data_IF_962183068533
#
_entry.id   IF_962183068533
#
_cell.length_a   1.000
_cell.length_b   1.000
_cell.length_c   1.000
_cell.angle_alpha   90.00
_cell.angle_beta   90.00
_cell.angle_gamma   90.00
#
_symmetry.space_group_name_H-M   'P 1'
#
loop_
_entity.id
_entity.type
_entity.pdbx_description
1 polymer ?
#
# COMPACT_ATOMS: atom_id res chain seq x y z
N UNK A 1 7.89 19.85 -5.17
CA UNK A 1 6.86 18.93 -5.03
C UNK A 1 5.70 19.93 -6.22
N UNK A 2 5.80 19.00 -7.57
CA UNK A 2 4.77 19.48 -8.47
C UNK A 2 3.57 19.05 -7.74
N UNK A 3 2.60 19.98 -7.83
CA UNK A 3 1.50 20.24 -7.03
C UNK A 3 0.55 18.78 -7.63
N UNK A 4 0.13 17.96 -6.66
CA UNK A 4 -0.92 16.28 -6.86
C UNK A 4 -1.71 16.82 -7.44
N UNK A 5 -2.22 17.60 -7.28
CA UNK A 5 -3.61 18.27 -8.13
C UNK A 5 -3.49 18.34 -9.92
N UNK A 6 -2.35 18.44 -10.14
CA UNK A 6 -1.99 18.60 -11.19
C UNK A 6 -2.06 17.30 -12.44
N UNK A 7 -1.63 16.19 -12.11
CA UNK A 7 -2.12 15.26 -12.41
C UNK A 7 -2.96 14.39 -12.84
N UNK A 8 -3.92 14.23 -11.87
CA UNK A 8 -5.00 14.23 -11.67
C UNK A 8 -6.40 14.93 -12.24
N UNK A 9 -5.86 16.52 -12.62
CA UNK A 9 -6.20 17.03 -13.33
C UNK A 9 -6.63 17.03 -15.03
N UNK A 10 -4.72 16.87 -15.01
CA UNK A 10 -4.45 16.75 -16.05
C UNK A 10 -5.10 15.08 -16.92
N UNK A 11 -4.83 14.13 -15.93
CA UNK A 11 -6.09 12.60 -16.66
C UNK A 11 -7.01 13.23 -16.84
N UNK A 12 -7.68 13.83 -16.09
CA UNK A 12 -9.10 13.90 -16.56
C UNK A 12 -9.76 14.74 -17.62
N UNK A 13 -8.86 15.58 -17.69
CA UNK A 13 -8.91 16.69 -18.91
C UNK A 13 -8.45 15.54 -20.09
N UNK A 14 -7.48 15.19 -20.02
CA UNK A 14 -7.30 14.53 -21.55
C UNK A 14 -7.82 13.32 -21.78
N UNK A 15 -8.69 12.85 -20.90
CA UNK A 15 -9.10 11.76 -21.00
C UNK A 15 -10.65 12.50 -21.19
N UNK A 16 -11.30 13.56 -20.93
CA UNK A 16 -12.48 13.93 -21.70
C UNK A 16 -12.37 14.46 -22.89
N UNK A 17 -11.04 14.79 -23.64
CA UNK A 17 -11.13 15.12 -24.88
C UNK A 17 -10.82 13.53 -25.63
N UNK A 18 -10.30 12.50 -25.04
CA UNK A 18 -10.17 11.76 -25.70
C UNK A 18 -11.88 11.44 -25.79
N UNK A 19 -12.45 10.94 -25.14
CA UNK A 19 -13.66 10.54 -25.27
C UNK A 19 -15.22 11.76 -25.97
N UNK A 20 -14.39 12.53 -25.96
CA UNK A 20 -15.07 13.94 -26.96
C UNK A 20 -14.83 13.30 -28.88
N UNK A 21 -13.75 12.58 -28.79
CA UNK A 21 -13.03 13.09 -30.15
C UNK A 21 -13.89 10.64 -30.54
N UNK A 22 -14.74 10.01 -29.50
CA UNK A 22 -14.94 8.88 -29.90
C UNK A 22 -16.59 8.77 -30.85
N UNK A 23 -16.81 8.32 -31.48
CA UNK A 23 -18.33 7.98 -32.10
C UNK A 23 -19.20 7.05 -30.51
N UNK A 24 -19.90 7.50 -29.85
CA UNK A 24 -20.22 6.81 -28.18
C UNK A 24 -21.60 7.66 -28.35
N UNK A 25 -22.58 6.95 -27.78
CA UNK A 25 -23.98 7.33 -27.19
C UNK A 25 -23.67 8.09 -26.21
N UNK A 26 -24.59 8.92 -25.84
CA UNK A 26 -24.48 9.71 -24.51
C UNK A 26 -24.70 8.82 -22.65
N UNK A 27 -25.56 7.47 -23.11
CA UNK A 27 -25.28 6.44 -22.14
C UNK A 27 -23.32 5.84 -21.58
N UNK A 28 -22.72 5.70 -22.93
CA UNK A 28 -21.76 5.33 -22.80
C UNK A 28 -20.79 6.07 -22.65
N UNK A 29 -20.93 7.55 -22.93
CA UNK A 29 -20.17 8.62 -22.59
C UNK A 29 -20.45 8.55 -20.68
N UNK A 30 -21.41 9.05 -20.38
CA UNK A 30 -21.69 8.80 -19.24
C UNK A 30 -20.85 8.10 -18.45
N UNK A 31 -21.07 6.15 -18.65
CA UNK A 31 -20.05 5.40 -17.60
C UNK A 31 -19.18 5.94 -18.27
N UNK A 32 -18.25 6.52 -19.28
CA UNK A 32 -16.94 6.56 -19.06
C UNK A 32 -16.02 7.55 -18.00
N UNK A 33 -17.15 8.41 -18.12
CA UNK A 33 -16.62 9.87 -17.25
C UNK A 33 -16.70 8.84 -15.64
N UNK A 34 -17.96 8.60 -15.52
CA UNK A 34 -18.95 8.64 -14.24
C UNK A 34 -18.17 7.36 -13.64
N UNK A 35 -18.44 6.53 -14.41
CA UNK A 35 -18.06 4.96 -13.83
C UNK A 35 -16.50 4.54 -13.83
N UNK A 36 -15.64 4.79 -15.67
CA UNK A 36 -14.67 4.46 -15.42
C UNK A 36 -13.22 5.75 -14.94
N UNK A 37 -13.37 6.79 -15.40
CA UNK A 37 -12.45 7.59 -15.43
C UNK A 37 -12.68 8.12 -13.50
N UNK A 38 -13.81 8.19 -13.29
CA UNK A 38 -13.76 8.25 -11.59
C UNK A 38 -13.15 6.83 -10.91
N UNK A 39 -13.39 6.07 -11.28
CA UNK A 39 -12.63 5.58 -10.80
C UNK A 39 -10.91 4.93 -10.86
N UNK A 40 -10.68 5.48 -12.20
CA UNK A 40 -8.86 5.56 -12.61
C UNK A 40 -8.41 6.76 -11.13
N UNK A 41 -9.37 7.84 -11.77
CA UNK A 41 -8.78 9.19 -10.67
C UNK A 41 -8.47 8.64 -9.02
N UNK A 42 -9.84 8.10 -8.51
CA UNK A 42 -9.72 7.56 -7.01
C UNK A 42 -8.80 6.58 -7.00
N UNK A 43 -8.71 5.31 -7.77
CA UNK A 43 -7.42 5.04 -7.29
C UNK A 43 -6.17 4.97 -7.64
N UNK A 44 -5.62 6.22 -8.70
CA UNK A 44 -4.69 7.11 -8.23
C UNK A 44 -4.55 7.45 -7.41
N UNK A 45 -4.93 8.60 -6.77
CA UNK A 45 -5.18 9.28 -5.68
C UNK A 45 -4.65 8.28 -4.56
N UNK A 46 -5.73 7.24 -4.70
CA UNK A 46 -4.93 5.95 -3.29
C UNK A 46 -3.74 5.34 -3.43
N UNK A 47 -3.32 5.53 -4.50
CA UNK A 47 -1.99 4.73 -5.04
C UNK A 47 -0.84 5.73 -4.47
N UNK A 48 -1.11 7.17 -4.96
CA UNK A 48 -0.04 8.03 -4.54
C UNK A 48 -0.58 7.87 -2.93
N UNK A 49 -1.38 8.39 -2.56
CA UNK A 49 -1.20 8.05 -0.57
C UNK A 49 -0.87 7.02 -0.08
N UNK A 50 -0.92 5.80 -0.57
CA UNK A 50 -0.38 4.61 -0.32
C UNK A 50 0.99 4.48 -0.50
N UNK A 51 1.61 5.37 -1.51
CA UNK A 51 3.32 5.37 -1.50
C UNK A 51 3.99 6.19 -0.79
N UNK A 52 3.21 7.78 -0.99
CA UNK A 52 3.95 8.56 0.13
C UNK A 52 4.04 8.64 0.83
N UNK A 53 3.09 7.41 1.85
CA UNK A 53 2.72 6.98 3.34
C UNK A 53 3.91 5.92 3.61
N UNK A 54 4.10 5.31 2.51
CA UNK A 54 5.23 4.14 2.59
C UNK A 54 6.34 4.78 2.62
N UNK A 55 6.71 5.55 1.98
CA UNK A 55 8.32 5.84 2.35
C UNK A 55 8.25 6.94 3.28
N UNK A 56 7.24 7.72 3.67
CA UNK A 56 7.19 8.72 4.94
C UNK A 56 8.20 7.58 6.03
N UNK A 57 6.98 6.46 6.64
CA UNK A 57 7.34 5.73 7.52
C UNK A 57 8.62 5.13 7.51
N UNK A 58 8.83 4.58 6.22
CA UNK A 58 9.95 3.16 5.76
C UNK A 58 11.04 4.90 5.90
N UNK A 59 11.38 5.70 5.61
CA UNK A 59 12.62 6.47 6.00
C UNK A 59 12.69 7.29 7.43
N UNK A 60 11.40 7.17 7.91
CA UNK A 60 11.71 7.83 9.38
C UNK A 60 12.35 6.21 10.47
N UNK A 61 12.17 4.72 9.93
CA UNK A 61 12.42 4.23 10.36
C UNK A 61 14.19 3.43 9.88
N UNK A 62 14.38 4.18 8.18
CA UNK A 62 15.93 3.94 8.79
C UNK A 62 16.58 5.30 8.99
N UNK A 63 16.16 6.38 8.73
CA UNK A 63 17.29 7.17 9.17
C UNK A 63 17.25 6.92 10.85
N UNK A 64 16.17 6.82 11.81
CA UNK A 64 16.39 6.22 13.53
C UNK A 64 16.91 5.02 13.87
N UNK A 65 17.24 4.41 13.10
CA UNK A 65 17.85 2.91 12.45
C UNK A 65 19.15 3.42 12.87
N UNK A 66 19.62 4.26 11.69
CA UNK A 66 21.23 4.57 12.00
C UNK A 66 21.50 5.60 12.85
N UNK A 67 20.79 6.27 13.24
CA UNK A 67 20.65 7.64 14.49
C UNK A 67 20.92 6.94 15.73
N UNK A 68 20.17 5.66 15.97
CA UNK A 68 20.12 5.39 16.93
C UNK A 68 21.22 4.65 17.89
N UNK A 69 22.47 3.95 16.55
CA UNK A 69 23.69 3.24 17.12
C UNK A 69 24.47 4.29 17.40
N UNK A 70 24.87 5.61 16.71
CA UNK A 70 25.15 6.46 17.15
C UNK A 70 25.01 7.44 18.32
N UNK A 71 24.10 7.46 18.38
CA UNK A 71 23.39 8.10 20.07
C UNK A 71 23.80 7.08 21.26
N UNK A 72 23.62 6.18 21.16
CA UNK A 72 23.85 5.20 22.29
C UNK A 72 25.53 5.07 22.35
N UNK A 73 26.41 5.00 20.86
CA UNK A 73 27.92 5.00 20.94
C UNK A 73 28.32 6.38 21.62
N UNK A 74 27.57 7.51 21.53
CA UNK A 74 27.80 8.87 22.05
C UNK A 74 27.22 9.25 23.70
N UNK A 75 26.45 8.28 24.28
CA UNK A 75 26.06 8.07 25.34
C UNK A 75 27.16 7.66 25.70
N UNK A 76 27.60 6.23 25.46
CA UNK A 76 28.76 5.59 26.29
C UNK A 76 29.64 6.45 26.75
N UNK A 77 30.19 6.96 25.37
CA UNK A 77 31.74 8.11 25.56
C UNK A 77 31.53 9.37 26.63
N UNK A 78 30.12 9.81 26.08
CA UNK A 78 30.19 10.94 27.44
C UNK A 78 29.87 10.64 28.70
N UNK A 79 30.15 9.73 29.43
CA UNK A 79 30.14 9.43 30.93
C UNK A 79 31.12 10.05 31.77
N UNK A 80 31.67 10.88 30.70
CA UNK A 80 32.61 11.74 31.55
C UNK A 80 32.27 13.14 31.50
N UNK A 81 30.66 13.56 31.06
CA UNK A 81 30.46 14.82 31.16
C UNK A 81 29.87 15.63 32.31
N UNK A 82 30.60 16.45 32.60
CA UNK A 82 30.85 17.27 34.48
C UNK A 82 29.32 17.85 34.38
N UNK A 83 27.93 18.02 34.12
CA UNK A 83 26.97 18.85 33.68
C UNK A 83 25.71 17.57 33.55
N UNK A 84 24.80 17.24 34.81
CA UNK A 84 23.80 16.40 35.19
C UNK A 84 22.82 16.40 33.93
N UNK A 85 22.07 18.13 33.28
CA UNK A 85 21.66 18.35 32.74
C UNK A 85 21.87 17.62 31.49
N UNK A 86 23.21 17.80 30.71
CA UNK A 86 23.57 17.34 29.62
C UNK A 86 23.04 15.47 29.32
N UNK A 87 23.71 15.38 30.34
CA UNK A 87 23.32 13.56 30.58
C UNK A 87 22.09 13.15 30.31
N UNK A 88 21.30 13.66 31.38
CA UNK A 88 19.68 13.27 31.28
C UNK A 88 19.05 14.00 29.81
N UNK A 89 19.80 15.00 29.41
CA UNK A 89 19.21 15.13 27.67
C UNK A 89 19.43 13.92 26.81
N UNK A 90 20.76 13.49 26.97
CA UNK A 90 21.45 12.39 26.10
C UNK A 90 20.14 10.87 26.40
N UNK A 91 20.53 11.17 27.68
CA UNK A 91 19.70 9.28 27.80
C UNK A 91 18.34 10.10 27.53
N UNK A 92 17.33 10.67 27.66
CA UNK A 92 15.68 10.97 27.30
C UNK A 92 15.85 11.29 25.70
N UNK A 93 17.15 11.93 25.27
CA UNK A 93 16.65 12.02 23.10
C UNK A 93 16.59 10.28 23.29
N UNK A 94 18.12 9.80 23.77
CA UNK A 94 17.74 8.32 22.90
C UNK A 94 16.84 7.58 23.32
N UNK A 95 16.22 7.37 24.37
CA UNK A 95 15.15 6.77 24.97
C UNK A 95 13.97 7.51 23.87
N UNK A 96 13.48 8.16 23.54
CA UNK A 96 12.54 9.04 23.03
C UNK A 96 12.81 8.46 21.65
N UNK A 97 13.89 8.38 20.71
CA UNK A 97 14.30 8.26 19.03
C UNK A 97 14.09 6.73 18.97
N UNK A 98 14.57 5.76 20.40
CA UNK A 98 13.95 4.31 19.85
C UNK A 98 12.92 4.23 20.10
N UNK A 99 12.13 4.50 20.75
CA UNK A 99 10.41 4.51 20.95
C UNK A 99 9.89 5.12 19.54
N UNK A 100 10.06 5.85 19.05
CA UNK A 100 9.65 6.48 17.89
C UNK A 100 10.27 5.79 16.47
N UNK A 101 11.36 5.39 16.82
CA UNK A 101 11.89 4.00 15.59
C UNK A 101 10.85 2.99 15.73
N UNK A 102 10.84 2.01 16.62
CA UNK A 102 10.17 1.38 17.21
C UNK A 102 8.69 1.28 16.86
N UNK A 103 7.81 2.04 16.83
CA UNK A 103 6.46 2.92 16.91
C UNK A 103 6.26 3.18 15.10
N UNK A 104 7.60 3.73 14.88
CA UNK A 104 7.71 3.92 13.11
C UNK A 104 7.54 2.37 12.25
N UNK A 105 8.54 1.69 12.69
CA UNK A 105 8.43 -0.12 12.34
C UNK A 105 6.95 -0.57 12.41
N UNK A 106 6.24 -0.61 13.81
CA UNK A 106 5.61 -1.12 13.91
C UNK A 106 4.04 -0.57 13.32
N UNK A 107 4.19 0.63 12.57
CA UNK A 107 3.18 1.07 11.83
C UNK A 107 3.52 0.88 10.28
N UNK A 108 4.51 0.91 9.96
CA UNK A 108 4.92 -0.15 8.39
C UNK A 108 4.31 -1.08 8.60
N UNK A 109 4.51 -1.76 9.37
CA UNK A 109 4.24 -3.34 9.48
C UNK A 109 2.76 -3.52 9.70
N UNK A 110 2.06 -2.81 10.57
CA UNK A 110 0.68 -2.90 10.80
C UNK A 110 0.08 -2.47 9.44
N UNK A 111 0.43 -1.48 9.01
CA UNK A 111 -0.74 -0.57 7.92
C UNK A 111 -0.53 -1.37 6.34
N UNK A 112 0.57 -2.17 6.30
CA UNK A 112 0.81 -3.24 4.85
C UNK A 112 0.90 -1.84 3.86
N UNK A 113 1.66 -0.37 3.59
CA UNK A 113 1.07 0.66 2.86
C UNK A 113 1.76 0.42 1.53
N UNK A 114 3.12 -0.53 1.92
CA UNK A 114 3.62 -1.14 0.68
C UNK A 114 2.48 -2.12 -0.38
N UNK A 115 1.93 -2.82 0.42
CA UNK A 115 1.46 -3.75 -0.36
C UNK A 115 0.03 -2.96 -0.87
N UNK A 116 -0.89 -2.21 -0.04
CA UNK A 116 -1.98 -1.31 -0.97
C UNK A 116 -1.60 -0.67 -2.01
N UNK A 117 0.10 0.05 -1.83
CA UNK A 117 0.75 0.88 -3.17
C UNK A 117 0.35 0.03 -4.37
N UNK A 118 1.36 -1.44 -3.85
CA UNK A 118 1.48 -1.92 -5.39
C UNK A 118 -0.10 -2.55 -6.27
N UNK A 119 -0.89 -2.83 -5.10
CA UNK A 119 -1.92 -3.14 -5.42
C UNK A 119 -3.04 -2.30 -6.15
N UNK A 120 -3.10 -1.05 -5.24
CA UNK A 120 -3.86 0.42 -6.27
C UNK A 120 -3.43 0.56 -7.66
N UNK A 121 -1.64 0.41 -7.61
CA UNK A 121 -1.47 0.76 -8.64
C UNK A 121 -1.73 -0.21 -9.74
N UNK A 122 -1.30 -1.40 -9.33
CA UNK A 122 -1.62 -2.44 -10.60
C UNK A 122 -3.06 -2.11 -11.06
N UNK A 123 -4.19 -2.10 -10.09
CA UNK A 123 -5.51 -2.09 -10.58
C UNK A 123 -5.50 -0.24 -11.58
N UNK A 124 -4.93 0.33 -11.20
CA UNK A 124 -5.38 2.26 -12.14
C UNK A 124 -4.69 1.73 -12.87
N UNK A 125 -3.25 0.83 -13.41
CA UNK A 125 -2.69 0.77 -14.21
C UNK A 125 -3.79 -0.30 -14.97
N UNK A 126 -3.79 -1.02 -15.06
CA UNK A 126 -4.67 -1.65 -15.87
C UNK A 126 -6.09 -1.71 -16.43
N UNK A 127 -6.64 -0.80 -15.79
CA UNK A 127 -7.73 0.17 -15.87
C UNK A 127 -7.37 1.34 -16.80
N UNK A 128 -6.07 2.32 -16.70
CA UNK A 128 -5.54 2.97 -17.89
C UNK A 128 -4.88 2.59 -19.50
N UNK A 129 -4.63 1.25 -19.22
CA UNK A 129 -4.57 0.10 -20.54
C UNK A 129 -5.96 -0.28 -20.86
N UNK A 130 -7.16 -0.09 -20.30
CA UNK A 130 -7.95 -0.94 -21.18
C UNK A 130 -8.71 0.66 -21.67
N UNK A 131 -8.24 1.78 -20.89
CA UNK A 131 -8.93 2.82 -21.53
C UNK A 131 -8.29 3.04 -23.13
N UNK A 132 -6.86 3.23 -23.21
CA UNK A 132 -6.48 3.23 -23.82
C UNK A 132 -6.06 2.20 -25.02
N UNK A 133 -6.55 1.32 -24.54
CA UNK A 133 -7.00 0.12 -25.98
C UNK A 133 -7.96 0.25 -26.48
N UNK A 134 -9.02 0.57 -25.95
CA UNK A 134 -10.44 0.63 -25.95
C UNK A 134 -10.30 2.43 -27.50
N UNK A 135 -9.25 3.04 -26.88
CA UNK A 135 -9.43 4.46 -27.26
C UNK A 135 -9.12 4.39 -29.04
N UNK A 136 -7.84 3.60 -28.59
CA UNK A 136 -7.31 3.40 -30.36
C UNK A 136 -7.96 2.01 -30.61
N UNK A 137 -9.25 1.45 -30.44
CA UNK A 137 -9.49 0.06 -30.71
C UNK A 137 -8.20 -1.49 -31.44
N UNK A 138 -7.37 -1.14 -30.09
CA UNK A 138 -6.46 -1.94 -30.03
C UNK A 138 -7.05 -3.39 -29.16
N UNK A 139 -6.11 -3.95 -29.10
CA UNK A 139 -5.65 -4.98 -28.12
C UNK A 139 -6.89 -6.25 -28.02
N UNK A 140 -7.85 -6.61 -27.31
CA UNK A 140 -9.23 -6.89 -27.39
C UNK A 140 -10.13 -6.29 -28.31
N UNK A 141 -10.14 -5.18 -28.37
CA UNK A 141 -11.29 -4.11 -29.49
C UNK A 141 -10.87 -4.09 -30.39
N UNK A 142 -9.77 -4.62 -31.10
CA UNK A 142 -8.87 -5.04 -32.81
C UNK A 142 -10.18 -4.95 -33.75
N UNK A 143 -11.39 -5.92 -33.48
CA UNK A 143 -11.90 -6.38 -34.56
C UNK A 143 -13.33 -5.59 -34.69
N UNK A 144 -13.60 -4.41 -33.34
CA UNK A 144 -14.27 -3.55 -33.78
C UNK A 144 -14.37 -2.44 -34.90
N UNK A 145 -15.10 -2.07 -35.36
CA UNK A 145 -14.75 -0.99 -36.19
C UNK A 145 -15.61 0.70 -35.57
N UNK A 146 -15.81 0.14 -34.44
CA UNK A 146 -16.42 1.90 -33.86
C UNK A 146 -16.43 1.60 -32.05
N UNK A 147 -16.14 2.55 -31.51
CA UNK A 147 -15.95 2.58 -29.91
C UNK A 147 -17.27 2.21 -29.60
N UNK A 148 -18.66 2.33 -30.35
CA UNK A 148 -19.94 2.19 -29.81
C UNK A 148 -20.25 0.33 -29.72
N UNK A 149 -19.50 -0.11 -30.83
CA UNK A 149 -19.80 -1.15 -31.07
C UNK A 149 -18.88 -2.31 -29.53
N UNK A 150 -17.55 -1.40 -29.80
CA UNK A 150 -16.50 -2.28 -28.46
C UNK A 150 -16.64 -1.99 -27.28
N UNK A 151 -17.89 -1.37 -26.77
CA UNK A 151 -18.16 -0.68 -25.92
C UNK A 151 -18.66 -1.76 -24.68
N UNK A 152 -19.64 -2.30 -25.08
CA UNK A 152 -19.97 -3.69 -24.33
C UNK A 152 -18.82 -4.28 -23.16
N UNK A 153 -17.43 -4.70 -24.26
CA UNK A 153 -16.58 -5.53 -24.34
C UNK A 153 -16.15 -4.86 -23.28
N UNK A 154 -15.42 -3.61 -23.57
CA UNK A 154 -15.26 -2.51 -22.78
C UNK A 154 -15.77 -2.37 -21.22
N UNK A 155 -16.59 -2.20 -21.09
CA UNK A 155 -17.64 -2.04 -20.07
C UNK A 155 -16.95 -3.43 -18.94
N UNK A 156 -17.55 -4.66 -19.79
CA UNK A 156 -17.19 -5.84 -19.30
C UNK A 156 -16.00 -5.85 -18.41
N UNK A 157 -14.91 -5.63 -19.20
CA UNK A 157 -13.11 -5.97 -18.63
C UNK A 157 -13.20 -4.73 -17.53
N UNK A 158 -13.47 -3.32 -17.70
CA UNK A 158 -13.55 -2.77 -16.53
C UNK A 158 -14.48 -3.25 -15.31
N UNK A 159 -15.38 -3.67 -15.40
CA UNK A 159 -16.51 -4.23 -14.33
C UNK A 159 -15.75 -5.54 -13.71
N UNK A 160 -14.80 -6.38 -14.48
CA UNK A 160 -13.93 -7.67 -14.07
C UNK A 160 -12.70 -7.29 -13.55
N UNK A 161 -12.23 -5.67 -13.79
CA UNK A 161 -11.06 -5.22 -13.14
C UNK A 161 -11.79 -5.00 -11.70
N UNK A 162 -12.33 -4.24 -11.39
CA UNK A 162 -13.32 -3.36 -10.42
C UNK A 162 -13.75 -4.73 -9.24
N UNK A 163 -14.42 -5.76 -9.85
CA UNK A 163 -14.98 -7.05 -9.43
C UNK A 163 -14.08 -7.73 -8.61
N UNK A 164 -12.46 -8.11 -9.32
CA UNK A 164 -11.47 -8.47 -9.34
C UNK A 164 -10.74 -7.61 -7.92
N UNK A 165 -10.43 -6.85 -7.87
CA UNK A 165 -10.20 -5.34 -7.08
C UNK A 165 -11.43 -5.67 -5.94
N UNK A 166 -12.02 -5.85 -5.45
CA UNK A 166 -13.45 -5.72 -4.03
C UNK A 166 -13.14 -6.85 -4.05
N UNK A 167 -13.06 -8.49 -4.87
CA UNK A 167 -13.05 -9.97 -3.86
C UNK A 167 -11.43 -10.36 -3.85
N UNK A 168 -10.37 -9.74 -4.21
CA UNK A 168 -9.18 -9.89 -3.77
C UNK A 168 -8.78 -8.92 -2.26
N UNK A 169 -9.84 -8.04 -2.29
CA UNK A 169 -9.56 -7.13 -1.18
C UNK A 169 -10.33 -7.69 0.15
N UNK A 170 -11.67 -8.20 0.17
CA UNK A 170 -11.94 -9.43 1.16
C UNK A 170 -11.64 -10.52 1.21
N UNK A 171 -10.81 -11.06 0.54
CA UNK A 171 -10.16 -12.53 0.65
C UNK A 171 -8.98 -12.01 1.21
N UNK A 172 -8.04 -11.01 0.72
CA UNK A 172 -6.55 -10.99 1.86
C UNK A 172 -6.78 -10.98 3.28
N UNK A 173 -7.84 -9.95 3.26
CA UNK A 173 -8.28 -9.34 4.76
C UNK A 173 -8.87 -11.03 5.71
N UNK A 174 -9.28 -11.55 4.84
CA UNK A 174 -9.60 -13.17 5.46
C UNK A 174 -8.36 -14.23 5.64
N UNK A 175 -7.34 -14.13 4.62
CA UNK A 175 -6.33 -15.21 4.49
C UNK A 175 -5.20 -14.74 5.66
N UNK A 176 -5.11 -13.45 5.55
CA UNK A 176 -3.98 -13.08 6.46
C UNK A 176 -4.07 -12.57 8.08
N UNK A 177 -5.79 -12.59 7.99
CA UNK A 177 -6.26 -13.23 9.57
C UNK A 177 -6.33 -14.56 9.34
N UNK A 178 -6.18 -15.65 8.38
CA UNK A 178 -6.26 -17.05 9.15
C UNK A 178 -4.77 -17.57 9.33
N UNK A 179 -3.85 -16.54 8.28
CA UNK A 179 -2.40 -17.15 8.63
C UNK A 179 -1.96 -16.44 9.77
N UNK A 180 -2.45 -15.54 10.59
CA UNK A 180 -2.01 -15.05 12.13
C UNK A 180 -2.41 -16.14 12.95
N UNK A 181 -3.63 -16.63 12.93
CA UNK A 181 -4.31 -17.01 13.60
C UNK A 181 -3.37 -18.87 13.78
N UNK A 182 -2.76 -19.39 12.41
CA UNK A 182 -3.07 -20.24 12.42
C UNK A 182 -1.17 -20.27 13.09
N UNK A 183 -0.02 -19.24 12.93
CA UNK A 183 1.25 -18.83 13.16
C UNK A 183 0.86 -18.54 14.96
N UNK A 184 -0.09 -18.06 15.27
CA UNK A 184 0.11 -17.72 16.68
C UNK A 184 -0.41 -19.05 17.29
N UNK A 185 -1.69 -20.42 16.82
CA UNK A 185 -1.57 -21.50 17.41
C UNK A 185 -0.74 -22.51 17.45
N UNK A 186 -0.15 -22.48 15.85
CA UNK A 186 1.17 -23.14 16.07
C UNK A 186 2.60 -23.06 17.49
N UNK A 187 2.21 -21.65 17.47
CA UNK A 187 3.51 -21.18 18.27
C UNK A 187 3.30 -21.36 20.16
N UNK A 188 1.52 -21.52 19.83
CA UNK A 188 1.64 -21.69 21.38
C UNK A 188 1.47 -23.57 21.41
N UNK A 189 1.01 -24.23 20.47
CA UNK A 189 1.54 -25.64 20.65
C UNK A 189 2.86 -26.29 20.85
N UNK A 190 4.50 -25.32 19.84
CA UNK A 190 5.58 -25.60 20.00
C UNK A 190 6.23 -25.31 21.19
N UNK A 191 5.50 -24.00 22.46
CA UNK A 191 5.91 -24.02 23.37
C UNK A 191 4.81 -24.92 24.41
N UNK A 192 4.03 -25.20 24.44
CA UNK A 192 3.50 -26.30 25.07
C UNK A 192 4.28 -27.71 25.14
N UNK A 193 4.34 -28.16 24.08
CA UNK A 193 5.15 -29.20 24.18
C UNK A 193 6.77 -29.29 24.44
N UNK A 194 7.15 -27.53 24.72
CA UNK A 194 8.61 -27.57 24.90
C UNK A 194 8.58 -27.43 26.33
N UNK A 195 7.55 -27.54 27.18
CA UNK A 195 7.16 -27.45 28.58
C UNK A 195 6.63 -28.76 28.88
N UNK A 196 5.81 -29.57 28.55
CA UNK A 196 5.53 -30.79 28.76
C UNK A 196 6.79 -31.46 28.98
N UNK A 197 7.95 -31.72 28.06
CA UNK A 197 9.44 -32.48 27.69
C UNK A 197 9.97 -31.66 28.72
N UNK A 198 10.21 -30.87 29.43
CA UNK A 198 10.94 -30.11 30.71
C UNK A 198 10.71 -31.10 31.84
N UNK A 199 8.98 -31.18 31.90
CA UNK A 199 8.24 -31.71 33.34
C UNK A 199 8.78 -33.17 33.43
N UNK A 200 8.55 -33.57 31.90
CA UNK A 200 8.72 -35.23 32.08
C UNK A 200 10.49 -35.89 32.16
N UNK A 201 11.37 -34.78 32.09
CA UNK A 201 12.68 -34.98 32.32
C UNK A 201 12.69 -34.46 33.47
N UNK A 202 12.15 -33.92 34.43
CA UNK A 202 12.13 -33.45 35.96
C UNK A 202 11.62 -34.57 36.75
N UNK A 203 10.63 -35.25 36.08
CA UNK A 203 10.11 -36.30 37.16
C UNK A 203 11.02 -37.98 36.62
N UNK A 204 11.74 -38.17 35.85
CA UNK A 204 12.92 -39.15 35.83
C UNK A 204 13.90 -39.00 36.24
N UNK A 205 14.68 -38.21 37.34
CA UNK A 205 15.79 -37.57 38.00
C UNK A 205 15.16 -37.93 39.13
#
# INVERSE_FOLDING_TARGET
>A
MAKKDNYQEFLKEDFNKLFAGMQLGDVQRHFLRSRWLDQVLWMEGKANFARDRHYFWRLTTIIGGVILPALITLNINTTSAETKLQKNFLIGSTFFISQLVAISAAIEEFFHYGERWRHYRRTVESLKTQGWQFSQLTGPYRNYTSHEQAFNLFAGQVEDIIQRDVEVYATQVVQDKKEEQQNQQNYILMQNTKITNLEDNKEEE
#
